data_IF_115006338453
#
_entry.id   IF_115006338453
#
_cell.length_a   1.000
_cell.length_b   1.000
_cell.length_c   1.000
_cell.angle_alpha   90.00
_cell.angle_beta   90.00
_cell.angle_gamma   90.00
#
_symmetry.space_group_name_H-M   'P 1'
#
loop_
_entity.id
_entity.type
_entity.pdbx_description
1 polymer ?
#
# COMPACT_ATOMS: atom_id res chain seq x y z
N UNK A 1 11.91 -18.98 -13.16
CA UNK A 1 12.01 -17.55 -12.09
C UNK A 1 12.02 -17.87 -10.79
N UNK A 2 13.60 -17.95 -10.55
CA UNK A 2 14.04 -17.82 -8.88
C UNK A 2 13.61 -16.13 -8.26
N UNK A 3 13.10 -16.34 -6.84
CA UNK A 3 13.05 -15.30 -6.40
C UNK A 3 13.53 -14.55 -5.20
N UNK A 4 14.29 -13.71 -5.22
CA UNK A 4 15.33 -13.59 -3.75
C UNK A 4 14.19 -12.95 -2.67
N UNK A 5 13.88 -13.68 -1.78
CA UNK A 5 13.70 -13.39 -0.69
C UNK A 5 14.27 -13.33 0.69
N UNK A 6 12.95 -12.15 1.69
CA UNK A 6 13.93 -11.75 2.69
C UNK A 6 13.56 -12.77 3.30
N UNK A 7 14.73 -13.66 3.98
CA UNK A 7 14.72 -14.49 5.42
C UNK A 7 13.83 -14.12 6.89
N UNK A 8 13.70 -13.03 6.89
CA UNK A 8 12.90 -12.31 7.99
C UNK A 8 11.71 -11.60 7.91
N UNK A 9 11.12 -11.60 6.35
CA UNK A 9 10.25 -10.87 6.15
C UNK A 9 9.00 -11.88 4.79
N UNK A 10 8.51 -11.57 4.92
CA UNK A 10 7.22 -12.08 3.27
C UNK A 10 7.55 -11.32 2.59
N UNK A 11 8.16 -10.87 2.01
CA UNK A 11 8.61 -9.63 1.01
C UNK A 11 9.62 -10.61 -0.04
N UNK A 12 9.92 -9.50 -1.17
CA UNK A 12 11.35 -9.95 -2.15
C UNK A 12 12.35 -8.84 -1.92
N UNK A 13 13.48 -9.62 -1.74
CA UNK A 13 14.24 -8.09 -1.39
C UNK A 13 14.03 -7.34 -3.13
N UNK A 14 14.73 -6.33 -2.56
CA UNK A 14 14.95 -5.10 -3.89
C UNK A 14 16.27 -4.91 -3.84
N UNK A 15 16.52 -4.85 -5.55
CA UNK A 15 18.07 -4.34 -5.70
C UNK A 15 18.42 -3.18 -6.24
N UNK A 16 19.64 -2.52 -5.62
CA UNK A 16 20.01 -1.35 -5.22
C UNK A 16 21.63 -1.53 -6.15
N UNK A 17 21.37 -1.09 -7.48
CA UNK A 17 22.18 -1.26 -8.37
C UNK A 17 23.65 -0.70 -7.74
N UNK A 18 23.70 0.22 -7.75
CA UNK A 18 24.77 1.34 -6.99
C UNK A 18 25.79 0.57 -6.10
N UNK A 19 25.23 0.05 -5.27
CA UNK A 19 25.73 -0.61 -3.95
C UNK A 19 26.01 -2.35 -4.44
N UNK A 20 25.77 -2.80 -5.46
CA UNK A 20 25.20 -4.36 -5.90
C UNK A 20 25.17 -5.35 -4.79
N UNK A 21 24.16 -4.44 -3.92
CA UNK A 21 22.88 -5.66 -2.63
C UNK A 21 21.41 -5.45 -3.24
N UNK A 22 21.15 -6.81 -3.15
CA UNK A 22 19.57 -6.38 -2.92
C UNK A 22 19.29 -6.39 -1.10
N UNK A 23 18.28 -5.50 -0.75
CA UNK A 23 17.69 -5.22 0.87
C UNK A 23 16.87 -5.72 0.81
N UNK A 24 15.75 -5.47 1.99
CA UNK A 24 14.56 -5.29 2.59
C UNK A 24 14.42 -4.31 3.36
N UNK A 25 13.01 -3.49 2.61
CA UNK A 25 13.10 -2.18 3.37
C UNK A 25 12.51 -2.10 5.14
N UNK A 26 11.88 -3.26 4.77
CA UNK A 26 11.37 -3.68 6.34
C UNK A 26 12.06 -3.73 7.21
N UNK A 27 13.53 -5.00 7.27
CA UNK A 27 14.26 -5.01 8.15
C UNK A 27 15.41 -4.99 8.42
N UNK A 28 16.01 -4.17 6.98
CA UNK A 28 17.56 -3.56 6.79
C UNK A 28 18.22 -4.99 6.57
N UNK A 29 17.59 -6.61 5.99
CA UNK A 29 18.43 -7.24 5.95
C UNK A 29 19.41 -7.06 4.15
N UNK A 30 20.01 -7.24 4.24
CA UNK A 30 20.87 -7.06 3.16
C UNK A 30 21.70 -8.42 2.60
N UNK A 31 22.12 -8.34 1.31
CA UNK A 31 22.99 -9.28 0.92
C UNK A 31 23.49 -8.84 -0.53
N UNK A 32 24.77 -9.34 -0.84
CA UNK A 32 25.90 -9.11 -2.23
C UNK A 32 24.46 -9.42 -3.21
N UNK A 33 24.49 -8.97 -4.64
CA UNK A 33 23.40 -9.36 -5.94
C UNK A 33 24.82 -10.60 -6.32
N UNK A 34 23.38 -11.49 -6.59
CA UNK A 34 24.44 -12.60 -7.09
C UNK A 34 24.29 -12.92 -8.50
N UNK A 35 25.45 -13.08 -9.33
CA UNK A 35 25.71 -12.60 -10.71
C UNK A 35 24.30 -13.90 -11.15
N UNK A 36 24.60 -15.17 -10.58
CA UNK A 36 24.17 -16.51 -11.09
C UNK A 36 22.90 -16.45 -10.32
N UNK A 37 21.64 -16.81 -10.82
CA UNK A 37 21.06 -17.59 -9.89
C UNK A 37 20.90 -19.01 -9.12
N UNK A 38 20.86 -18.87 -7.98
CA UNK A 38 21.21 -19.94 -7.23
C UNK A 38 20.75 -21.13 -7.54
N UNK A 39 19.17 -21.47 -7.98
CA UNK A 39 18.62 -22.55 -8.28
C UNK A 39 19.10 -22.97 -9.63
N UNK A 40 19.09 -22.24 -10.72
CA UNK A 40 19.38 -22.79 -12.14
C UNK A 40 20.67 -22.54 -12.66
N UNK A 41 21.49 -21.51 -12.06
CA UNK A 41 22.70 -21.02 -12.36
C UNK A 41 22.37 -20.01 -13.53
N UNK A 42 21.22 -19.52 -14.40
CA UNK A 42 21.57 -18.69 -15.13
C UNK A 42 21.50 -17.36 -14.90
N UNK A 43 22.33 -16.65 -15.90
CA UNK A 43 22.92 -15.79 -15.66
C UNK A 43 22.00 -14.41 -15.96
N UNK A 44 20.69 -14.38 -16.25
CA UNK A 44 19.65 -13.91 -16.50
C UNK A 44 18.77 -13.79 -15.32
N UNK A 45 19.15 -13.00 -14.65
CA UNK A 45 18.38 -12.23 -13.32
C UNK A 45 18.25 -11.17 -13.28
N UNK A 46 16.85 -11.02 -13.33
CA UNK A 46 15.93 -9.97 -13.81
C UNK A 46 15.70 -9.27 -12.59
N UNK A 47 16.21 -8.16 -12.60
CA UNK A 47 16.06 -7.48 -11.43
C UNK A 47 14.48 -6.88 -12.32
N UNK A 48 13.82 -7.06 -11.39
CA UNK A 48 12.77 -6.74 -11.59
C UNK A 48 12.23 -5.60 -10.32
N UNK A 49 12.91 -4.32 -10.87
CA UNK A 49 12.76 -3.02 -9.80
C UNK A 49 11.82 -2.69 -9.51
N UNK A 50 11.62 -1.99 -8.40
CA UNK A 50 10.18 -1.43 -7.55
C UNK A 50 9.84 -0.05 -8.99
N UNK A 51 8.63 -0.43 -9.10
CA UNK A 51 8.04 0.14 -10.63
C UNK A 51 8.45 1.42 -11.05
N UNK A 52 8.96 2.29 -10.49
CA UNK A 52 10.10 3.80 -10.83
C UNK A 52 11.23 3.52 -11.27
N UNK A 53 11.90 2.50 -10.95
CA UNK A 53 13.96 2.48 -11.53
C UNK A 53 13.36 1.64 -13.13
N UNK A 54 12.76 0.40 -12.80
CA UNK A 54 12.12 -0.07 -14.25
C UNK A 54 11.88 0.69 -15.12
N UNK A 55 10.67 1.85 -14.96
CA UNK A 55 9.68 2.44 -15.73
C UNK A 55 11.07 4.01 -16.04
N UNK A 56 12.02 3.67 -15.49
CA UNK A 56 13.88 4.65 -15.74
C UNK A 56 14.01 4.43 -16.72
N UNK A 57 14.70 3.33 -16.26
CA UNK A 57 15.26 2.35 -17.34
C UNK A 57 14.77 2.29 -18.89
N UNK A 58 13.27 1.65 -18.89
CA UNK A 58 12.44 1.33 -20.12
C UNK A 58 12.56 2.88 -20.66
N UNK A 59 12.18 4.23 -20.04
CA UNK A 59 12.03 5.44 -20.79
C UNK A 59 13.05 5.65 -21.27
N UNK A 60 14.42 5.30 -21.17
CA UNK A 60 15.57 5.66 -20.99
C UNK A 60 15.88 5.15 -22.44
N UNK A 61 15.59 3.61 -22.73
CA UNK A 61 15.90 2.92 -23.42
C UNK A 61 14.84 3.40 -24.59
N UNK A 62 13.48 4.22 -24.32
CA UNK A 62 12.42 4.94 -25.28
C UNK A 62 12.87 5.98 -26.16
N UNK A 63 13.07 6.61 -25.07
CA UNK A 63 13.77 8.53 -25.00
C UNK A 63 15.12 8.45 -25.05
N UNK A 64 16.39 8.27 -25.43
CA UNK A 64 17.74 8.35 -25.40
C UNK A 64 18.13 9.78 -25.04
N UNK A 65 17.31 10.75 -25.38
CA UNK A 65 17.80 12.37 -25.82
C UNK A 65 16.74 13.08 -24.44
N UNK A 66 15.85 12.46 -24.12
CA UNK A 66 15.34 13.09 -22.91
C UNK A 66 15.94 13.03 -21.45
N UNK A 67 15.94 13.92 -20.66
CA UNK A 67 16.40 14.26 -19.47
C UNK A 67 15.43 13.82 -18.59
N UNK A 68 15.76 12.52 -18.18
CA UNK A 68 14.83 11.68 -17.08
C UNK A 68 15.29 11.73 -15.64
N UNK A 69 14.71 11.87 -14.82
CA UNK A 69 14.95 11.82 -12.87
C UNK A 69 13.77 11.13 -12.68
N UNK A 70 14.55 10.53 -11.23
CA UNK A 70 13.95 9.68 -10.19
C UNK A 70 13.00 10.19 -9.47
N UNK A 71 12.46 10.33 -8.49
CA UNK A 71 11.28 10.70 -7.36
C UNK A 71 10.90 10.08 -6.72
N UNK A 72 11.44 9.07 -6.00
CA UNK A 72 11.10 8.58 -4.88
C UNK A 72 11.98 8.62 -3.52
N UNK A 73 11.76 7.55 -2.06
CA UNK A 73 12.33 7.64 -1.51
C UNK A 73 13.56 6.94 -1.10
N UNK A 74 14.37 5.93 -2.54
CA UNK A 74 15.28 5.72 -2.29
C UNK A 74 16.04 7.01 -3.05
N UNK A 75 16.01 7.88 -3.20
CA UNK A 75 16.35 9.18 -4.42
C UNK A 75 16.11 10.36 -3.15
N UNK A 76 15.53 10.10 -2.47
CA UNK A 76 15.07 11.46 -1.65
C UNK A 76 15.38 11.48 -0.52
N UNK A 77 16.14 10.26 0.16
CA UNK A 77 16.60 10.00 1.40
C UNK A 77 17.95 10.90 1.86
N UNK A 78 18.31 11.70 0.59
CA UNK A 78 19.19 12.67 1.21
C UNK A 78 18.58 14.34 1.61
N UNK A 79 18.94 14.96 2.66
CA UNK A 79 18.15 15.77 2.88
C UNK A 79 18.40 17.45 1.86
N UNK A 80 17.08 17.92 1.17
CA UNK A 80 17.41 19.07 -0.11
C UNK A 80 17.42 17.91 -0.99
N UNK A 81 17.42 16.72 -1.50
CA UNK A 81 17.48 15.92 -2.50
C UNK A 81 16.08 16.46 -3.40
N UNK A 82 14.89 16.12 -2.67
CA UNK A 82 13.40 16.29 -3.39
C UNK A 82 13.62 17.68 -3.90
N UNK A 83 13.66 18.88 -3.24
CA UNK A 83 13.68 20.33 -3.66
C UNK A 83 14.62 20.74 -4.98
N UNK A 84 15.90 20.07 -4.99
CA UNK A 84 16.61 19.85 -5.95
C UNK A 84 15.73 19.79 -7.37
N UNK A 85 15.21 18.40 -7.00
CA UNK A 85 14.67 17.64 -8.75
C UNK A 85 13.75 18.45 -8.72
N UNK A 86 12.45 18.85 -7.81
CA UNK A 86 11.45 19.75 -8.07
C UNK A 86 12.03 21.10 -8.88
N UNK A 87 12.82 21.97 -8.05
CA UNK A 87 13.61 23.37 -8.91
C UNK A 87 14.05 22.87 -10.50
N UNK A 88 14.70 21.52 -10.43
CA UNK A 88 15.20 21.04 -11.85
C UNK A 88 14.44 20.93 -12.82
N UNK A 89 12.97 20.56 -12.11
CA UNK A 89 11.79 20.23 -13.41
C UNK A 89 11.28 21.63 -13.57
N UNK A 90 11.05 22.63 -12.43
CA UNK A 90 10.49 24.25 -12.80
C UNK A 90 11.92 24.65 -14.22
N UNK A 91 13.12 24.50 -13.92
CA UNK A 91 13.95 25.06 -14.70
C UNK A 91 13.93 24.45 -16.44
N UNK A 92 12.67 23.27 -16.32
CA UNK A 92 13.03 22.64 -17.76
C UNK A 92 14.53 21.61 -17.90
N UNK A 93 14.96 21.00 -16.46
CA UNK A 93 16.27 20.44 -17.21
C UNK A 93 15.90 19.34 -16.78
N UNK A 94 14.60 18.72 -16.64
CA UNK A 94 13.93 17.53 -16.52
C UNK A 94 12.87 17.41 -17.56
N UNK A 95 13.11 16.39 -18.61
CA UNK A 95 11.54 16.47 -19.24
C UNK A 95 10.95 15.32 -18.50
N UNK A 96 11.23 14.45 -18.02
CA UNK A 96 10.53 12.93 -17.64
C UNK A 96 10.72 13.24 -16.18
N UNK A 97 9.33 13.05 -15.62
CA UNK A 97 10.24 12.28 -13.61
C UNK A 97 9.16 11.50 -13.39
N UNK A 98 9.72 10.75 -13.07
CA UNK A 98 9.44 9.24 -12.81
C UNK A 98 9.16 9.67 -11.27
N UNK A 99 7.54 8.81 -10.80
CA UNK A 99 8.00 8.63 -9.09
C UNK A 99 6.91 7.93 -8.86
N UNK A 100 7.17 8.26 -7.19
CA UNK A 100 5.75 7.81 -6.71
C UNK A 100 4.64 8.74 -5.83
N UNK A 101 3.55 8.22 -5.30
CA UNK A 101 2.86 9.30 -4.73
C UNK A 101 3.48 10.91 -4.20
N UNK A 102 4.62 10.57 -3.86
CA UNK A 102 5.55 11.99 -3.78
C UNK A 102 5.86 12.83 -4.22
N UNK A 103 5.52 13.22 -5.54
CA UNK A 103 5.44 13.96 -6.57
C UNK A 103 4.51 15.12 -6.63
N UNK A 104 3.22 14.19 -5.77
CA UNK A 104 1.99 15.10 -6.09
C UNK A 104 1.83 15.95 -5.04
N UNK A 105 2.69 15.99 -3.96
CA UNK A 105 2.11 16.55 -2.68
C UNK A 105 2.68 18.24 -3.11
N UNK A 106 2.32 19.23 -2.73
CA UNK A 106 2.39 20.64 -2.61
C UNK A 106 3.44 21.21 -3.44
N UNK A 107 3.40 20.79 -4.71
CA UNK A 107 3.69 21.32 -5.41
C UNK A 107 2.93 21.84 -7.29
N UNK A 108 2.95 22.92 -7.77
CA UNK A 108 2.87 23.19 -8.88
C UNK A 108 3.72 23.38 -9.99
N UNK A 109 3.21 22.35 -11.05
CA UNK A 109 4.18 22.37 -12.60
C UNK A 109 3.19 23.26 -13.74
N UNK A 110 3.23 24.18 -14.00
CA UNK A 110 2.57 24.56 -15.07
C UNK A 110 3.11 23.90 -16.46
N UNK A 111 4.47 23.38 -16.47
CA UNK A 111 4.90 23.30 -17.91
C UNK A 111 4.63 21.67 -17.65
N UNK A 112 4.14 20.71 -16.83
CA UNK A 112 3.67 19.37 -17.33
C UNK A 112 2.49 19.28 -17.52
N UNK A 113 2.44 18.57 -19.14
CA UNK A 113 1.49 18.96 -19.97
C UNK A 113 0.90 17.44 -19.82
N UNK A 114 1.77 16.50 -19.72
CA UNK A 114 1.22 14.98 -19.59
C UNK A 114 1.72 14.34 -18.52
N UNK A 115 0.75 13.61 -17.64
CA UNK A 115 0.59 12.88 -16.75
C UNK A 115 0.30 11.38 -16.73
N UNK A 116 0.62 10.23 -16.84
CA UNK A 116 0.90 8.58 -16.81
C UNK A 116 0.99 8.24 -15.64
N UNK A 117 -0.37 7.78 -15.13
CA UNK A 117 -0.46 6.72 -13.91
C UNK A 117 0.13 4.84 -14.49
N UNK A 118 0.76 4.66 -14.37
CA UNK A 118 1.08 3.26 -13.91
C UNK A 118 0.42 2.47 -13.28
N UNK A 119 -0.28 0.82 -13.47
CA UNK A 119 -1.32 0.24 -12.87
C UNK A 119 -1.64 0.99 -11.45
N UNK A 120 -2.76 1.52 -11.95
CA UNK A 120 -3.57 2.03 -10.94
C UNK A 120 -4.48 1.08 -10.67
N UNK A 121 -4.29 -0.62 -10.75
CA UNK A 121 -4.62 -2.19 -10.09
C UNK A 121 -4.00 -2.45 -9.04
N UNK A 122 -2.80 -1.94 -8.90
CA UNK A 122 -1.90 -2.13 -7.84
C UNK A 122 -2.85 -0.59 -5.94
N UNK A 123 -3.18 -0.38 -6.76
CA UNK A 123 -4.03 0.84 -5.45
C UNK A 123 -5.40 0.34 -5.29
N UNK A 124 -5.75 -0.20 -6.24
CA UNK A 124 -7.06 -0.44 -6.24
C UNK A 124 -7.31 -2.26 -5.92
N UNK A 125 -6.23 -3.09 -6.19
CA UNK A 125 -6.64 -4.01 -5.49
C UNK A 125 -6.20 -4.47 -3.89
N UNK A 126 -5.88 -3.70 -3.05
CA UNK A 126 -5.29 -3.58 -1.85
C UNK A 126 -6.03 -3.74 -0.89
N UNK A 127 -5.79 -4.94 -0.28
CA UNK A 127 -7.11 -4.85 0.67
C UNK A 127 -7.09 -4.33 1.87
N UNK A 128 -7.59 -3.38 1.92
CA UNK A 128 -8.05 -2.30 2.73
C UNK A 128 -9.60 -1.90 1.91
N UNK A 129 -10.43 -1.90 2.68
CA UNK A 129 -11.94 -1.10 2.36
C UNK A 129 -11.80 0.30 1.87
N UNK A 130 -10.63 1.02 2.29
CA UNK A 130 -10.49 2.49 1.11
C UNK A 130 -9.92 2.20 -0.10
N UNK A 131 -9.42 1.44 -0.75
CA UNK A 131 -8.64 0.88 -1.48
C UNK A 131 -9.27 1.98 -2.67
N UNK A 132 -10.28 1.90 -3.31
CA UNK A 132 -11.17 2.52 -4.07
C UNK A 132 -11.02 3.75 -4.04
N UNK A 133 -11.43 4.18 -2.60
CA UNK A 133 -11.04 5.87 -2.08
C UNK A 133 -9.93 6.42 -2.65
N UNK A 134 -8.42 5.74 -2.13
CA UNK A 134 -7.88 6.33 -1.97
C UNK A 134 -7.25 6.27 -3.17
N UNK A 135 -7.50 5.25 -4.26
CA UNK A 135 -6.96 5.32 -6.33
C UNK A 135 -7.98 6.60 -6.59
N UNK A 136 -8.99 6.67 -6.48
CA UNK A 136 -9.75 7.64 -6.98
C UNK A 136 -9.32 9.40 -6.18
N UNK A 137 -8.56 9.86 -5.03
CA UNK A 137 -8.15 10.72 -4.23
C UNK A 137 -6.79 11.13 -5.20
N UNK A 138 -5.79 9.75 -5.02
CA UNK A 138 -4.44 9.79 -6.20
C UNK A 138 -4.51 10.49 -7.23
N UNK A 139 -6.05 9.57 -8.58
CA UNK A 139 -5.82 10.15 -9.38
C UNK A 139 -6.28 11.55 -9.83
N UNK A 140 -7.28 11.65 -9.36
CA UNK A 140 -7.74 13.08 -8.91
C UNK A 140 -6.78 13.87 -8.82
N UNK A 141 -5.91 13.85 -7.48
CA UNK A 141 -5.11 14.90 -7.50
C UNK A 141 -3.68 14.63 -8.50
N UNK A 142 -3.50 13.28 -9.17
CA UNK A 142 -2.91 13.79 -10.34
C UNK A 142 -3.10 14.15 -11.78
N UNK A 143 -3.92 13.88 -11.60
CA UNK A 143 -5.09 14.43 -12.94
C UNK A 143 -5.04 16.13 -12.82
N UNK A 144 -5.24 16.58 -11.76
CA UNK A 144 -5.19 17.83 -11.50
C UNK A 144 -4.14 18.83 -11.39
N UNK A 145 -2.78 17.97 -11.68
CA UNK A 145 -1.81 18.67 -11.91
C UNK A 145 -1.06 18.95 -13.62
N UNK A 146 -1.56 18.39 -14.27
CA UNK A 146 -1.71 18.84 -15.80
C UNK A 146 -2.34 19.77 -16.16
N UNK A 147 -1.77 20.60 -16.43
CA UNK A 147 -2.32 21.48 -17.61
C UNK A 147 -3.27 23.12 -16.33
N UNK A 148 -2.66 23.62 -15.99
CA UNK A 148 -2.77 24.90 -14.93
C UNK A 148 -2.23 25.79 -15.29
N UNK A 149 -1.61 25.09 -16.68
CA UNK A 149 -1.25 26.86 -17.48
C UNK A 149 -2.37 27.08 -18.71
N UNK A 150 -1.66 27.85 -19.82
CA UNK A 150 -2.39 28.35 -21.12
C UNK A 150 -2.30 26.79 -21.77
N UNK A 151 -1.82 25.46 -21.36
CA UNK A 151 -2.00 24.40 -22.22
C UNK A 151 -3.16 23.55 -21.54
N UNK A 152 -3.66 22.80 -22.62
CA UNK A 152 -4.54 21.52 -22.15
C UNK A 152 -3.43 20.54 -21.73
N UNK A 153 -3.92 19.91 -20.39
CA UNK A 153 -2.93 18.46 -20.07
C UNK A 153 -3.49 17.42 -20.28
N UNK A 154 -3.00 16.78 -20.41
CA UNK A 154 -3.50 14.80 -20.72
C UNK A 154 -3.30 14.46 -19.49
N UNK A 155 -3.80 12.93 -19.10
CA UNK A 155 -4.01 12.18 -18.42
C UNK A 155 -4.21 10.57 -19.02
N UNK A 156 -3.24 10.32 -18.29
CA UNK A 156 -3.20 8.65 -19.51
C UNK A 156 -3.13 7.51 -17.95
N UNK A 157 -4.17 6.91 -17.70
CA UNK A 157 -3.91 5.77 -16.79
C UNK A 157 -4.49 4.39 -17.12
N UNK A 158 -2.83 3.29 -17.27
CA UNK A 158 -3.29 2.59 -17.26
C UNK A 158 -3.39 1.66 -16.52
N UNK A 159 -4.52 0.62 -16.87
CA UNK A 159 -5.53 -0.22 -15.69
C UNK A 159 -6.20 -1.75 -16.63
N UNK A 160 -5.93 -2.35 -15.58
CA UNK A 160 -6.65 -3.85 -16.75
C UNK A 160 -8.32 -3.87 -16.18
N UNK A 161 -9.14 -3.24 -15.27
CA UNK A 161 -10.15 -2.74 -14.85
C UNK A 161 -10.94 -1.49 -15.16
N UNK A 162 -10.76 -0.90 -16.36
CA UNK A 162 -11.39 0.05 -16.73
C UNK A 162 -12.66 0.63 -16.34
N UNK A 163 -13.62 -0.47 -16.46
CA UNK A 163 -14.95 -0.02 -15.47
C UNK A 163 -15.11 -0.09 -13.99
N UNK A 164 -14.23 -0.30 -13.25
CA UNK A 164 -14.13 -0.06 -11.91
C UNK A 164 -14.69 1.31 -12.06
N UNK A 165 -15.25 1.68 -10.93
CA UNK A 165 -16.66 2.75 -10.54
C UNK A 165 -15.60 4.23 -10.53
N UNK A 166 -14.51 3.72 -9.38
CA UNK A 166 -13.88 4.71 -8.65
C UNK A 166 -12.54 5.02 -10.27
N UNK A 167 -12.56 4.58 -11.14
CA UNK A 167 -12.07 4.63 -12.76
C UNK A 167 -12.37 5.96 -13.02
N UNK A 168 -13.88 5.21 -13.50
CA UNK A 168 -15.00 5.85 -14.59
C UNK A 168 -15.24 7.28 -13.85
N UNK A 169 -15.44 7.83 -12.75
CA UNK A 169 -15.36 8.78 -12.13
C UNK A 169 -14.59 9.91 -12.40
N UNK A 170 -13.28 8.79 -11.93
CA UNK A 170 -11.84 9.89 -12.35
C UNK A 170 -11.80 10.44 -13.64
N UNK A 171 -12.53 10.00 -14.72
CA UNK A 171 -12.16 10.66 -16.13
C UNK A 171 -12.77 12.26 -16.07
N UNK A 172 -14.06 11.98 -15.36
CA UNK A 172 -14.91 13.57 -15.39
C UNK A 172 -14.44 14.42 -14.15
N UNK A 173 -13.37 14.07 -12.61
CA UNK A 173 -13.42 14.49 -11.34
C UNK A 173 -14.42 14.34 -10.64
N UNK A 174 -15.86 13.71 -11.30
CA UNK A 174 -16.76 13.39 -10.98
C UNK A 174 -16.70 12.91 -9.60
N UNK A 175 -15.75 13.49 -8.60
CA UNK A 175 -16.37 13.29 -7.16
C UNK A 175 -17.71 13.19 -6.34
N UNK A 176 -18.83 14.08 -7.16
CA UNK A 176 -19.88 13.26 -6.06
C UNK A 176 -20.86 11.81 -6.51
N UNK A 177 -20.99 11.67 -7.67
CA UNK A 177 -21.16 10.68 -8.26
C UNK A 177 -20.25 9.54 -7.67
N UNK A 178 -18.75 9.85 -7.81
CA UNK A 178 -17.87 8.46 -7.25
C UNK A 178 -18.12 8.38 -5.79
N UNK A 179 -18.75 9.51 -4.74
CA UNK A 179 -19.32 9.57 -3.39
C UNK A 179 -20.19 8.76 -3.34
N UNK A 180 -21.39 8.81 -4.43
CA UNK A 180 -22.64 8.45 -3.84
C UNK A 180 -22.63 6.87 -4.61
N UNK A 181 -21.90 6.20 -5.57
CA UNK A 181 -21.89 5.00 -6.10
C UNK A 181 -20.55 4.10 -4.29
N UNK A 182 -19.54 4.60 -3.67
CA UNK A 182 -18.73 4.46 -2.99
C UNK A 182 -19.80 4.57 -1.84
N UNK A 183 -20.53 5.81 -1.25
CA UNK A 183 -20.80 5.17 -0.07
C UNK A 183 -21.77 3.84 0.15
N UNK A 184 -22.89 3.86 -1.01
CA UNK A 184 -23.41 2.53 -1.18
C UNK A 184 -23.01 1.00 -0.73
N UNK A 185 -22.08 1.39 -0.89
CA UNK A 185 -21.08 -0.29 -0.92
C UNK A 185 -20.03 -0.18 0.63
N UNK A 186 -20.15 0.94 1.13
CA UNK A 186 -19.78 1.24 2.72
C UNK A 186 -21.06 0.96 3.43
N UNK A 187 -22.19 1.65 3.09
CA UNK A 187 -23.41 0.96 4.08
C UNK A 187 -23.91 -0.12 4.11
N UNK A 188 -23.64 -0.62 2.57
CA UNK A 188 -24.38 -2.22 2.80
C UNK A 188 -23.41 -3.57 3.47
N UNK A 189 -22.06 -2.97 3.53
CA UNK A 189 -20.78 -3.57 3.90
C UNK A 189 -20.40 -3.04 5.43
N UNK A 190 -21.43 -2.06 6.35
CA UNK A 190 -21.01 -1.20 7.72
C UNK A 190 -19.45 -0.91 7.64
N UNK A 191 -18.99 -0.57 6.69
CA UNK A 191 -17.73 0.38 6.57
C UNK A 191 -18.00 1.76 6.91
N UNK A 192 -16.84 2.55 7.86
CA UNK A 192 -17.44 3.87 8.11
C UNK A 192 -17.49 4.54 6.87
N UNK A 193 -18.32 5.70 7.02
CA UNK A 193 -18.89 6.39 8.36
C UNK A 193 -19.98 5.60 8.57
N UNK A 194 -20.54 4.29 8.32
CA UNK A 194 -21.94 3.72 8.53
C UNK A 194 -21.82 2.53 9.84
N UNK A 195 -20.46 2.06 10.49
CA UNK A 195 -19.89 1.41 10.83
C UNK A 195 -18.06 2.11 11.76
N UNK A 196 -18.24 1.13 12.86
CA UNK A 196 -17.18 1.06 13.08
C UNK A 196 -16.44 0.35 13.46
N UNK A 197 -14.97 0.20 13.30
CA UNK A 197 -14.01 -1.00 13.06
C UNK A 197 -12.61 -0.95 14.35
N UNK A 198 -12.19 -1.81 15.43
CA UNK A 198 -11.60 -1.99 16.13
C UNK A 198 -10.77 -3.49 15.20
N UNK A 199 -9.25 -3.03 14.75
CA UNK A 199 -8.73 -4.37 14.31
C UNK A 199 -7.62 -4.61 15.24
N UNK A 200 -7.24 -5.85 15.82
CA UNK A 200 -7.17 -6.56 16.52
C UNK A 200 -5.02 -7.44 15.91
N UNK A 201 -4.82 -6.23 15.58
CA UNK A 201 -3.11 -6.72 15.06
C UNK A 201 -2.51 -7.94 16.38
N UNK A 202 -1.93 -9.35 15.82
CA UNK A 202 -1.43 -9.85 16.46
C UNK A 202 0.05 -10.30 15.75
N UNK A 203 0.56 -10.11 16.69
CA UNK A 203 2.31 -10.73 15.80
C UNK A 203 3.23 -11.97 17.39
N UNK A 204 3.80 -12.77 16.45
CA UNK A 204 4.86 -13.67 17.36
C UNK A 204 5.78 -14.11 16.28
N UNK A 205 6.89 -14.41 17.09
CA UNK A 205 8.69 -15.04 16.22
C UNK A 205 7.87 -16.69 15.94
N UNK A 206 7.21 -17.01 16.85
CA UNK A 206 6.82 -18.89 16.71
C UNK A 206 5.06 -18.95 16.09
N UNK A 207 4.99 -18.91 14.79
CA UNK A 207 4.20 -18.81 13.90
C UNK A 207 2.86 -20.02 14.40
N UNK A 208 3.54 -20.86 14.65
CA UNK A 208 2.15 -21.82 15.16
C UNK A 208 1.42 -21.51 17.04
N UNK A 209 2.52 -21.09 17.66
CA UNK A 209 1.49 -20.63 18.90
C UNK A 209 0.65 -19.25 18.25
N UNK A 210 1.35 -18.36 17.55
CA UNK A 210 0.37 -17.02 16.70
C UNK A 210 -0.70 -17.91 16.17
N UNK A 211 -0.53 -19.28 15.34
CA UNK A 211 -2.11 -19.33 14.69
C UNK A 211 -2.96 -19.64 15.64
N UNK A 212 -2.30 -20.74 17.09
CA UNK A 212 -3.62 -21.27 17.85
C UNK A 212 -3.87 -20.05 18.56
N UNK A 213 -3.04 -19.59 19.29
CA UNK A 213 -3.44 -17.97 19.91
C UNK A 213 -4.74 -17.33 19.08
N UNK A 214 -4.33 -16.55 17.98
CA UNK A 214 -5.52 -16.53 16.81
C UNK A 214 -6.62 -17.14 17.13
N UNK A 215 -6.77 -18.37 16.68
CA UNK A 215 -7.81 -19.26 16.51
C UNK A 215 -8.56 -19.20 18.13
N UNK A 216 -8.02 -19.70 19.31
CA UNK A 216 -8.31 -19.26 20.37
C UNK A 216 -9.20 -17.61 20.98
N UNK A 217 -8.38 -16.82 20.52
CA UNK A 217 -8.74 -15.24 20.55
C UNK A 217 -10.34 -15.02 19.23
N UNK A 218 -10.06 -15.75 18.62
CA UNK A 218 -11.30 -15.38 17.61
C UNK A 218 -12.70 -16.61 17.95
N UNK A 219 -12.28 -17.61 18.39
CA UNK A 219 -13.69 -18.60 19.34
C UNK A 219 -13.75 -17.06 20.71
N UNK A 220 -13.01 -16.88 21.04
CA UNK A 220 -13.62 -16.30 22.65
C UNK A 220 -14.45 -15.20 22.15
N UNK A 221 -14.02 -14.28 21.18
CA UNK A 221 -14.61 -13.22 20.38
C UNK A 221 -16.11 -13.39 19.98
N UNK A 222 -16.08 -14.51 19.35
CA UNK A 222 -17.54 -15.06 18.85
C UNK A 222 -18.43 -15.54 20.10
N UNK A 223 -18.19 -16.07 20.94
CA UNK A 223 -18.86 -15.86 22.33
C UNK A 223 -19.13 -15.20 23.06
N UNK A 224 -17.77 -14.10 23.75
CA UNK A 224 -18.35 -12.53 24.01
C UNK A 224 -19.45 -12.13 22.94
N UNK A 225 -19.50 -12.07 21.73
CA UNK A 225 -20.43 -11.65 20.89
C UNK A 225 -21.82 -12.33 20.53
N UNK A 226 -21.80 -13.64 20.97
CA UNK A 226 -23.09 -14.26 21.27
C UNK A 226 -24.11 -13.94 22.72
N UNK A 227 -23.14 -13.67 23.97
CA UNK A 227 -23.47 -13.25 24.67
C UNK A 227 -24.69 -11.93 24.84
N UNK A 228 -23.73 -11.06 23.98
CA UNK A 228 -24.43 -9.50 23.65
C UNK A 228 -24.98 -9.39 22.43
N UNK A 229 -25.94 -11.12 21.97
CA UNK A 229 -26.74 -10.96 21.05
C UNK A 229 -26.60 -10.58 19.87
N UNK A 230 -25.32 -10.84 19.44
CA UNK A 230 -24.39 -10.79 18.00
C UNK A 230 -24.54 -9.30 17.25
N UNK A 231 -24.61 -8.36 18.43
CA UNK A 231 -24.81 -6.99 17.77
C UNK A 231 -23.72 -6.51 17.34
N UNK A 232 -22.18 -7.03 16.86
CA UNK A 232 -21.12 -6.62 16.32
C UNK A 232 -20.99 -8.27 15.66
N UNK A 233 -19.60 -7.69 14.67
CA UNK A 233 -19.45 -9.06 13.53
C UNK A 233 -18.25 -9.50 13.94
N UNK A 234 -17.52 -10.12 14.11
CA UNK A 234 -15.97 -10.67 13.87
C UNK A 234 -15.68 -11.23 12.46
N UNK A 235 -14.94 -10.54 11.96
CA UNK A 235 -14.11 -10.70 10.90
C UNK A 235 -12.48 -11.43 11.22
N UNK A 236 -12.56 -12.69 10.70
CA UNK A 236 -11.00 -13.50 11.04
C UNK A 236 -11.02 -14.42 12.24
N UNK A 237 -10.19 -15.08 12.91
CA UNK A 237 -8.85 -13.85 12.54
C UNK A 237 -8.08 -14.40 10.97
N UNK A 238 -7.39 -13.79 10.34
CA UNK A 238 -6.55 -13.98 8.80
C UNK A 238 -5.55 -14.01 8.94
N UNK A 239 -4.57 -14.59 8.03
CA UNK A 239 -3.80 -13.61 7.96
C UNK A 239 -3.44 -12.34 7.45
N UNK A 240 -2.17 -11.24 7.83
CA UNK A 240 -2.21 -9.99 7.59
C UNK A 240 -1.24 -9.77 6.14
N UNK A 241 -1.92 -8.78 5.26
CA UNK A 241 -1.70 -9.12 3.87
C UNK A 241 -0.37 -8.71 3.97
N UNK A 242 0.83 -8.36 4.76
CA UNK A 242 2.38 -8.95 4.87
C UNK A 242 2.60 -10.06 6.30
N UNK A 243 2.56 -11.13 5.83
CA UNK A 243 2.45 -11.92 6.75
C UNK A 243 3.32 -12.55 7.52
N UNK A 244 4.30 -11.96 7.45
CA UNK A 244 5.99 -12.04 8.14
C UNK A 244 6.90 -10.08 7.56
N UNK A 245 6.92 -9.44 8.98
CA UNK A 245 7.98 -8.87 8.98
C UNK A 245 8.87 -8.69 10.53
N UNK A 246 10.25 -8.58 10.08
CA UNK A 246 11.10 -8.86 11.25
C UNK A 246 11.39 -9.53 12.03
N UNK A 247 10.97 -10.62 11.58
CA UNK A 247 11.17 -12.39 12.15
C UNK A 247 9.49 -12.35 12.57
N UNK A 248 8.85 -12.02 12.71
CA UNK A 248 7.62 -11.68 13.21
C UNK A 248 6.26 -12.32 12.62
N UNK A 249 5.47 -13.41 12.89
CA UNK A 249 4.94 -13.38 12.39
C UNK A 249 3.28 -12.87 12.40
N UNK A 250 2.81 -12.42 11.45
CA UNK A 250 1.16 -11.24 11.52
C UNK A 250 0.32 -11.73 11.02
N UNK A 251 -0.88 -11.97 12.37
CA UNK A 251 -2.10 -12.13 12.20
C UNK A 251 -3.08 -10.80 12.63
N UNK A 252 -4.64 -10.78 11.90
CA UNK A 252 -5.42 -9.76 11.87
C UNK A 252 -6.82 -10.35 12.51
N UNK A 253 -8.08 -9.90 12.96
CA UNK A 253 -9.18 -9.87 13.60
C UNK A 253 -9.48 -8.64 13.63
N UNK A 254 -10.70 -8.65 12.86
CA UNK A 254 -11.40 -7.06 12.63
C UNK A 254 -12.88 -7.43 13.51
N UNK A 255 -13.41 -6.46 14.54
CA UNK A 255 -14.58 -6.30 15.04
C UNK A 255 -15.05 -5.21 14.35
N UNK A 256 -16.16 -5.21 13.92
CA UNK A 256 -17.08 -4.74 13.33
C UNK A 256 -18.72 -4.13 13.32
N UNK A 257 -19.21 -3.39 13.77
CA UNK A 257 -20.60 -2.79 14.74
C UNK A 257 -20.49 -1.09 14.75
N UNK A 258 -21.89 -0.88 14.88
CA UNK A 258 -22.14 0.83 15.37
C UNK A 258 -22.20 0.66 17.40
N UNK A 259 -22.32 0.16 17.77
CA UNK A 259 -21.95 0.07 19.13
C UNK A 259 -20.69 0.53 19.46
N UNK A 260 -19.94 1.28 19.90
CA UNK A 260 -18.65 1.52 19.68
C UNK A 260 -18.53 1.17 21.71
N UNK A 261 -19.10 1.27 22.60
CA UNK A 261 -19.12 0.61 24.03
C UNK A 261 -19.00 -0.33 24.04
N UNK A 262 -19.93 -1.55 23.33
CA UNK A 262 -19.70 -2.82 22.98
C UNK A 262 -18.31 -3.58 22.51
N UNK A 263 -18.29 -3.03 21.49
CA UNK A 263 -17.09 -3.41 20.52
C UNK A 263 -15.90 -2.99 21.58
N UNK A 264 -15.78 -2.08 22.62
CA UNK A 264 -14.70 -1.29 22.86
C UNK A 264 -14.80 -2.98 24.36
N UNK A 265 -16.02 -3.15 25.01
CA UNK A 265 -16.00 -3.97 25.87
C UNK A 265 -15.42 -5.50 25.91
N UNK A 266 -15.92 -5.48 24.35
CA UNK A 266 -15.42 -7.24 23.91
C UNK A 266 -13.77 -7.40 23.40
N UNK A 267 -13.26 -5.77 22.82
CA UNK A 267 -11.93 -5.55 22.88
C UNK A 267 -11.32 -5.84 24.40
N UNK A 268 -11.49 -5.77 25.37
CA UNK A 268 -10.95 -5.38 26.49
C UNK A 268 -10.76 -6.53 27.63
N UNK A 269 -11.94 -7.48 26.89
CA UNK A 269 -12.45 -8.75 28.10
C UNK A 269 -11.70 -9.96 27.00
N UNK A 270 -11.45 -10.02 25.83
CA UNK A 270 -10.45 -10.33 24.99
C UNK A 270 -8.68 -10.52 25.52
N UNK A 271 -8.72 -9.34 25.71
CA UNK A 271 -7.13 -9.08 25.79
C UNK A 271 -6.92 -9.49 27.52
N UNK A 272 -8.10 -9.08 28.18
CA UNK A 272 -8.03 -9.40 30.31
C UNK A 272 -7.48 -11.29 29.87
N UNK A 273 -8.67 -11.97 28.97
CA UNK A 273 -8.31 -13.15 28.72
C UNK A 273 -7.14 -13.85 27.82
N UNK A 274 -6.44 -12.93 27.39
CA UNK A 274 -5.29 -13.03 26.47
C UNK A 274 -3.96 -12.60 27.32
N UNK A 275 -4.05 -12.02 28.64
CA UNK A 275 -3.26 -10.92 29.49
C UNK A 275 -2.04 -11.95 29.44
N UNK A 276 -1.64 -12.98 29.43
CA UNK A 276 -0.50 -14.37 30.13
C UNK A 276 -0.07 -14.62 28.57
N UNK A 277 -0.73 -14.05 27.75
CA UNK A 277 -0.41 -14.75 25.91
C UNK A 277 1.02 -14.13 25.88
N UNK A 278 1.82 -14.87 25.36
CA UNK A 278 2.89 -14.59 24.66
C UNK A 278 3.06 -14.17 23.32
N UNK A 279 1.58 -14.14 22.59
CA UNK A 279 1.85 -13.42 21.39
C UNK A 279 1.57 -12.36 21.49
N UNK A 280 1.98 -10.87 21.14
CA UNK A 280 1.69 -9.74 21.07
C UNK A 280 0.51 -9.23 21.00
N UNK A 281 -0.68 -8.60 21.02
CA UNK A 281 -2.15 -8.15 20.74
C UNK A 281 -1.64 -6.41 20.60
N UNK A 282 -1.99 -5.88 19.43
CA UNK A 282 -1.99 -4.42 19.39
C UNK A 282 -3.58 -4.15 19.12
N UNK A 283 -4.46 -3.48 19.83
CA UNK A 283 -5.52 -2.74 18.95
C UNK A 283 -5.06 -1.39 18.48
N UNK A 284 -5.75 -1.35 17.14
CA UNK A 284 -6.00 0.00 16.22
C UNK A 284 -7.45 -0.03 16.00
N UNK A 285 -8.00 1.19 16.52
CA UNK A 285 -9.43 1.56 16.90
C UNK A 285 -9.80 2.73 15.80
N UNK A 286 -10.73 2.38 14.85
CA UNK A 286 -11.06 3.12 13.71
C UNK A 286 -9.51 3.28 13.03
N UNK A 287 -9.17 2.11 12.55
CA UNK A 287 -7.77 2.16 11.68
C UNK A 287 -7.95 2.90 10.46
N UNK A 288 -6.70 3.69 10.00
CA UNK A 288 -6.69 4.36 8.61
C UNK A 288 -6.22 4.15 7.87
#
# INVERSE_FOLDING_TARGET
GYNFSCPNCAVSLKSHLAENVVKCHYCDYSQKAMPLCPKCRGSRILNYGTGTQKLEVELQSLFPEARISRMDSDTTARRGSQEKILHALEQKKIDILVGTQMITKGHDFPSITLVGVISADTSLNMPDFRAAEKTFQMLTQVAGRGGRGDKAGRVIIQTFNPQHYALRHTRGHDYPSFYEEEIEFRKALQYPPFGRIINLRLSSAKQAVLHQTAQELGRNARELCAQHGNAVEIVGPAESPLAKIRGEYRRQMMIKGNDGKLMHAIAAGLLEKHATSTVKIIIDVDPE
#
